data_IF_424706280490
#
_entry.id   IF_424706280490
#
_cell.length_a   1.000
_cell.length_b   1.000
_cell.length_c   1.000
_cell.angle_alpha   90.00
_cell.angle_beta   90.00
_cell.angle_gamma   90.00
#
_symmetry.space_group_name_H-M   'P 1'
#
loop_
_entity.id
_entity.type
_entity.pdbx_description
1 polymer ?
#
# COMPACT_ATOMS: atom_id res chain seq x y z
N UNK A 1 -1.42 15.55 -12.37
CA UNK A 1 -1.65 14.13 -12.00
C UNK A 1 -1.59 13.40 -12.95
N UNK A 2 -0.51 12.26 -12.72
CA UNK A 2 -0.43 10.76 -13.46
C UNK A 2 -1.69 10.42 -13.68
N UNK A 3 -2.46 9.85 -13.99
CA UNK A 3 -3.61 9.27 -13.69
C UNK A 3 -2.92 7.39 -13.13
N UNK A 4 -3.65 7.68 -12.02
CA UNK A 4 -3.01 5.91 -11.16
C UNK A 4 -4.51 5.30 -11.11
N UNK A 5 -4.35 3.82 -11.83
CA UNK A 5 -5.42 3.16 -11.99
C UNK A 5 -4.96 1.52 -11.83
N UNK A 6 -5.46 0.63 -10.69
CA UNK A 6 -5.76 -0.08 -10.87
C UNK A 6 -6.48 -0.98 -12.03
N UNK A 7 -5.68 -1.89 -12.68
CA UNK A 7 -6.39 -2.58 -13.72
C UNK A 7 -7.29 -3.48 -13.13
N UNK A 8 -8.32 -3.59 -13.14
CA UNK A 8 -9.16 -4.54 -12.82
C UNK A 8 -8.93 -5.84 -13.28
N UNK A 9 -9.00 -6.91 -12.68
CA UNK A 9 -9.16 -8.15 -13.47
C UNK A 9 -10.30 -8.52 -14.04
N UNK A 10 -10.07 -9.46 -14.89
CA UNK A 10 -11.36 -9.79 -15.46
C UNK A 10 -12.85 -10.97 -14.88
N UNK A 11 -12.15 -11.26 -13.69
CA UNK A 11 -13.05 -12.87 -12.91
C UNK A 11 -13.98 -11.79 -11.92
N UNK A 12 -15.22 -11.08 -12.85
CA UNK A 12 -16.48 -10.59 -12.05
C UNK A 12 -17.50 -11.50 -12.46
N UNK A 13 -17.65 -11.66 -10.93
CA UNK A 13 -19.05 -12.23 -11.00
C UNK A 13 -20.20 -10.67 -11.34
N UNK A 14 -21.15 -11.70 -12.24
CA UNK A 14 -22.35 -10.58 -12.22
C UNK A 14 -23.30 -9.77 -10.97
N UNK A 15 -22.81 -8.90 -10.51
CA UNK A 15 -23.53 -8.57 -8.93
C UNK A 15 -23.09 -7.07 -8.89
N UNK A 16 -24.36 -5.90 -9.08
CA UNK A 16 -24.35 -4.71 -8.83
C UNK A 16 -22.99 -3.90 -9.53
N UNK A 17 -23.69 -3.53 -11.12
CA UNK A 17 -23.32 -2.26 -11.61
C UNK A 17 -24.14 -1.24 -10.29
N UNK A 18 -22.84 -0.42 -9.30
CA UNK A 18 -23.71 -0.01 -8.79
C UNK A 18 -23.66 1.50 -9.60
N UNK A 19 -24.35 2.43 -9.85
CA UNK A 19 -24.58 3.61 -10.44
C UNK A 19 -23.29 4.54 -10.12
N UNK A 20 -22.37 4.21 -10.70
CA UNK A 20 -21.06 5.44 -10.75
C UNK A 20 -21.22 6.61 -9.50
N UNK A 21 -21.44 6.52 -8.54
CA UNK A 21 -21.12 7.50 -7.33
C UNK A 21 -19.90 7.11 -7.36
N UNK A 22 -18.57 7.48 -7.84
CA UNK A 22 -16.97 7.95 -7.41
C UNK A 22 -16.99 6.85 -6.62
N UNK A 23 -16.24 5.36 -6.38
CA UNK A 23 -15.99 4.97 -5.19
C UNK A 23 -14.93 5.61 -4.34
N UNK A 24 -15.12 6.04 -3.06
CA UNK A 24 -14.04 7.16 -2.73
C UNK A 24 -12.51 6.73 -2.81
N UNK A 25 -11.29 6.92 -2.96
CA UNK A 25 -9.95 6.64 -2.83
C UNK A 25 -10.12 5.61 -1.87
N UNK A 26 -8.70 4.96 -2.16
CA UNK A 26 -8.09 4.03 -0.73
C UNK A 26 -6.74 4.16 -0.31
N UNK A 27 -6.56 4.88 1.22
CA UNK A 27 -5.17 5.23 1.22
C UNK A 27 -4.85 4.26 2.23
N UNK A 28 -4.17 3.06 2.19
CA UNK A 28 -3.65 1.86 2.99
C UNK A 28 -2.00 2.45 3.57
N UNK A 29 -2.02 2.41 5.23
CA UNK A 29 -1.31 2.20 6.42
C UNK A 29 -0.53 0.63 6.09
N UNK A 30 0.82 0.03 5.11
CA UNK A 30 0.88 -1.19 5.14
C UNK A 30 1.67 -0.81 5.95
N UNK A 31 2.42 -0.49 7.08
CA UNK A 31 3.35 -1.10 8.27
C UNK A 31 2.02 -1.86 8.81
N UNK A 32 0.89 -1.36 9.18
CA UNK A 32 -0.36 -1.86 9.93
C UNK A 32 -0.85 -2.95 9.48
N UNK A 33 -0.66 -2.90 7.70
CA UNK A 33 -1.52 -4.41 7.47
C UNK A 33 -0.61 -5.50 7.31
N UNK A 34 0.19 -5.38 6.94
CA UNK A 34 1.98 -6.15 7.01
C UNK A 34 2.31 -6.60 8.18
N UNK A 35 2.02 -5.79 9.16
CA UNK A 35 2.69 -6.14 10.66
C UNK A 35 1.53 -7.21 11.37
N UNK A 36 0.07 -6.64 10.98
CA UNK A 36 -0.89 -7.57 11.93
C UNK A 36 -1.15 -8.69 10.45
N UNK A 37 -0.71 -9.29 9.69
CA UNK A 37 -1.03 -10.25 8.78
C UNK A 37 -0.38 -11.33 9.26
N UNK A 38 0.89 -10.67 9.79
CA UNK A 38 1.78 -11.94 10.27
C UNK A 38 1.78 -12.28 11.88
N UNK A 39 0.56 -11.69 12.29
CA UNK A 39 0.45 -11.81 14.08
C UNK A 39 1.90 -11.10 14.64
N UNK A 40 2.28 -9.78 14.22
CA UNK A 40 3.21 -8.90 14.66
C UNK A 40 4.84 -9.26 14.58
N UNK A 41 5.08 -10.31 13.58
CA UNK A 41 6.10 -11.09 13.87
C UNK A 41 7.24 -10.94 12.55
N UNK A 42 6.73 -10.65 11.41
CA UNK A 42 6.97 -10.59 9.76
C UNK A 42 6.30 -9.29 9.04
N UNK A 43 7.41 -8.61 8.44
CA UNK A 43 6.25 -7.61 7.33
C UNK A 43 6.26 -8.49 6.31
N UNK A 44 4.66 -8.90 6.27
CA UNK A 44 4.27 -9.83 5.07
C UNK A 44 3.84 -8.72 4.10
N UNK A 45 4.26 -9.02 3.03
CA UNK A 45 3.70 -8.19 1.88
C UNK A 45 2.69 -8.78 1.10
N UNK A 46 2.47 -9.81 0.98
CA UNK A 46 1.22 -10.93 1.02
C UNK A 46 -0.35 -10.16 1.80
N UNK A 47 0.34 -9.48 2.89
CA UNK A 47 -1.10 -8.86 3.67
C UNK A 47 -1.90 -7.56 2.77
N UNK A 48 -0.29 -7.12 2.16
CA UNK A 48 -0.55 -5.55 1.27
C UNK A 48 -1.49 -5.91 0.22
N UNK A 49 -0.86 -6.79 -0.45
CA UNK A 49 -1.79 -7.28 -2.08
C UNK A 49 -3.31 -7.98 -1.59
N UNK A 50 -3.54 -8.87 -0.77
CA UNK A 50 -4.35 -9.10 -0.19
C UNK A 50 -5.73 -7.84 -0.16
N UNK A 51 -5.30 -7.18 1.33
CA UNK A 51 -6.08 -6.09 1.11
C UNK A 51 -6.06 -5.51 0.16
N UNK A 52 -5.22 -4.80 -1.05
CA UNK A 52 -5.41 -4.30 -2.20
C UNK A 52 -6.57 -5.00 -3.30
N UNK A 53 -6.21 -6.14 -3.53
CA UNK A 53 -7.23 -6.99 -4.21
C UNK A 53 -8.53 -7.15 -3.50
N UNK A 54 -8.89 -7.08 -1.80
CA UNK A 54 -10.14 -6.92 -1.64
C UNK A 54 -10.82 -6.04 -2.31
N UNK A 55 -10.85 -4.80 -2.06
CA UNK A 55 -11.09 -3.42 -2.37
C UNK A 55 -11.25 -3.44 -3.82
N UNK A 56 -10.00 -3.72 -4.48
CA UNK A 56 -10.24 -4.18 -6.48
C UNK A 56 -11.19 -4.77 -6.95
N UNK A 57 -11.64 -6.06 -5.81
CA UNK A 57 -12.44 -6.94 -6.09
C UNK A 57 -13.89 -6.23 -6.09
N UNK A 58 -13.88 -4.72 -5.45
CA UNK A 58 -15.18 -4.45 -4.86
C UNK A 58 -15.66 -3.48 -6.02
N UNK A 59 -14.60 -3.38 -6.69
CA UNK A 59 -14.79 -2.02 -8.07
C UNK A 59 -13.88 -0.60 -7.34
N UNK A 60 -12.92 -0.70 -6.43
CA UNK A 60 -12.35 0.80 -6.32
C UNK A 60 -11.16 0.43 -6.88
N UNK A 61 -10.69 1.55 -7.80
CA UNK A 61 -9.61 1.77 -8.66
C UNK A 61 -8.28 2.11 -8.30
N UNK A 62 -8.65 3.70 -7.33
CA UNK A 62 -7.97 4.54 -6.92
C UNK A 62 -7.21 4.58 -5.57
N UNK A 63 -6.02 3.97 -6.02
CA UNK A 63 -5.47 3.32 -4.35
C UNK A 63 -3.68 4.10 -4.01
N UNK A 64 -4.27 4.16 -2.75
CA UNK A 64 -2.38 4.74 -1.98
C UNK A 64 -1.70 3.68 -1.16
N UNK A 65 -1.12 3.02 -1.49
CA UNK A 65 -0.53 2.46 -0.24
C UNK A 65 0.93 2.93 0.11
N UNK A 66 0.82 3.48 1.37
CA UNK A 66 2.20 4.24 1.81
C UNK A 66 3.12 2.77 2.82
N UNK A 67 4.54 3.12 2.22
CA UNK A 67 5.66 1.87 2.88
C UNK A 67 6.42 2.75 3.00
N UNK A 68 7.70 2.58 4.23
CA UNK A 68 8.92 3.19 4.29
C UNK A 68 9.60 3.01 3.18
N UNK A 69 10.23 3.75 2.36
CA UNK A 69 11.53 3.54 1.68
C UNK A 69 12.76 2.61 2.06
N UNK A 70 12.81 2.42 3.29
CA UNK A 70 13.76 1.63 4.13
C UNK A 70 13.23 -0.13 3.92
N UNK A 71 12.04 -0.81 3.62
CA UNK A 71 11.54 -1.86 2.94
C UNK A 71 11.86 -2.23 2.06
N UNK A 72 12.61 -0.98 1.29
CA UNK A 72 13.12 -1.48 -0.24
C UNK A 72 14.74 -2.01 0.13
N UNK A 73 15.00 -2.39 0.84
CA UNK A 73 16.33 -2.56 0.98
C UNK A 73 16.47 -3.96 1.70
N UNK A 74 17.78 -5.03 1.35
CA UNK A 74 18.12 -6.23 1.48
C UNK A 74 17.35 -6.75 2.63
N UNK A 75 16.74 -7.32 3.21
CA UNK A 75 15.95 -8.22 3.96
C UNK A 75 17.06 -8.47 5.47
N UNK A 76 16.69 -8.22 6.65
CA UNK A 76 17.79 -8.14 7.85
C UNK A 76 16.85 -8.87 8.97
N UNK A 77 17.73 -9.84 10.01
CA UNK A 77 17.26 -10.43 10.64
C UNK A 77 16.90 -9.40 11.96
N UNK A 78 16.88 -8.10 12.34
CA UNK A 78 16.28 -7.30 12.85
C UNK A 78 15.26 -6.27 12.75
N UNK A 79 14.83 -6.83 10.74
CA UNK A 79 13.94 -5.96 10.12
C UNK A 79 13.10 -7.22 9.83
N UNK A 80 12.72 -8.06 9.55
CA UNK A 80 12.53 -9.05 8.84
C UNK A 80 11.38 -9.03 7.78
N UNK A 81 10.98 -9.32 6.34
CA UNK A 81 10.24 -9.04 5.43
C UNK A 81 9.87 -10.27 4.62
N UNK A 82 9.03 -10.51 4.29
CA UNK A 82 8.13 -11.84 3.35
C UNK A 82 7.59 -11.15 2.44
N UNK A 83 8.06 -11.77 1.30
CA UNK A 83 7.24 -11.64 -0.38
C UNK A 83 7.40 -10.14 -0.77
N UNK A 84 8.72 -9.46 -0.73
CA UNK A 84 9.31 -8.33 -0.65
C UNK A 84 8.81 -7.97 -1.99
N UNK A 85 8.97 -8.66 -3.41
CA UNK A 85 9.00 -8.82 -4.80
C UNK A 85 7.31 -8.05 -5.02
N UNK A 86 6.73 -8.10 -4.09
CA UNK A 86 5.07 -7.50 -4.31
C UNK A 86 5.35 -6.30 -4.09
N UNK A 87 5.82 -5.30 -3.12
CA UNK A 87 6.12 -4.00 -3.30
C UNK A 87 6.65 -3.22 -4.46
N UNK A 88 7.49 -3.96 -5.05
CA UNK A 88 7.65 -3.64 -6.72
C UNK A 88 6.75 -3.57 -7.51
N UNK A 89 5.88 -4.75 -7.24
CA UNK A 89 5.01 -4.91 -8.24
C UNK A 89 3.89 -3.39 -8.25
N UNK A 90 3.32 -3.22 -6.83
CA UNK A 90 2.47 -2.48 -6.24
C UNK A 90 3.03 -0.86 -6.70
N UNK A 91 4.51 -0.90 -6.77
CA UNK A 91 4.86 0.61 -7.05
C UNK A 91 5.27 0.04 -9.14
N UNK A 92 5.21 -0.98 -9.53
CA UNK A 92 5.06 -0.46 -11.18
C UNK A 92 3.42 -0.73 -11.69
N UNK A 93 2.36 -0.54 -10.84
CA UNK A 93 1.34 -0.36 -11.00
C UNK A 93 0.61 0.56 -10.75
N UNK A 94 1.47 2.03 -10.45
CA UNK A 94 1.58 2.92 -9.34
C UNK A 94 0.33 3.06 -8.33
N UNK A 95 0.31 2.24 -7.37
CA UNK A 95 -0.88 2.04 -6.30
C UNK A 95 0.50 2.15 -4.87
N UNK A 96 1.50 1.60 -5.00
CA UNK A 96 2.47 2.28 -3.91
C UNK A 96 3.07 3.14 -3.94
N UNK A 97 3.53 3.85 -3.03
CA UNK A 97 3.80 5.20 -2.67
C UNK A 97 5.28 4.92 -1.31
N UNK A 98 6.53 5.31 -1.87
CA UNK A 98 7.60 5.12 -0.87
C UNK A 98 7.41 6.45 -0.10
N UNK A 99 7.60 6.07 1.21
CA UNK A 99 7.75 7.55 2.54
C UNK A 99 9.21 7.64 2.89
N UNK A 100 9.72 8.66 2.68
CA UNK A 100 11.02 9.19 2.96
C UNK A 100 11.36 8.02 4.02
N UNK A 101 12.42 7.65 4.12
CA UNK A 101 13.35 7.04 5.09
C UNK A 101 14.93 7.29 4.90
N UNK A 102 15.77 7.68 5.90
CA UNK A 102 16.87 7.95 5.66
C UNK A 102 18.07 8.01 6.79
N UNK A 103 19.54 7.05 6.36
CA UNK A 103 20.25 6.76 7.13
C UNK A 103 21.86 8.17 7.31
N UNK A 104 21.62 8.09 9.32
CA UNK A 104 22.87 9.02 9.59
C UNK A 104 23.28 8.63 10.85
N UNK A 105 24.76 8.78 10.53
CA UNK A 105 26.03 8.14 11.46
C UNK A 105 25.06 6.97 11.72
N UNK A 106 24.96 5.94 10.28
CA UNK A 106 24.91 4.03 10.43
C UNK A 106 23.65 4.24 11.21
N UNK A 107 22.87 5.02 11.78
CA UNK A 107 21.80 4.57 12.32
C UNK A 107 20.42 5.33 11.51
N UNK A 108 18.94 4.59 11.50
CA UNK A 108 17.86 4.87 10.28
C UNK A 108 17.42 5.89 11.36
N UNK A 109 16.96 6.73 10.41
CA UNK A 109 16.10 7.42 11.12
C UNK A 109 14.66 7.33 9.75
N UNK A 110 13.48 6.99 10.05
CA UNK A 110 11.96 6.72 9.80
C UNK A 110 11.47 8.12 10.06
N UNK A 111 11.14 8.80 9.00
CA UNK A 111 9.70 9.63 9.53
C UNK A 111 8.25 8.92 9.44
N UNK A 112 7.57 9.05 10.52
CA UNK A 112 6.33 8.93 10.63
C UNK A 112 5.30 8.92 9.48
N UNK A 113 4.94 8.14 8.55
CA UNK A 113 4.10 7.68 7.56
C UNK A 113 2.59 8.36 7.98
N UNK A 114 2.54 8.27 9.26
CA UNK A 114 1.18 8.33 9.17
C UNK A 114 0.97 10.23 8.67
N UNK A 115 1.93 11.62 9.21
CA UNK A 115 1.75 12.81 8.57
C UNK A 115 1.44 12.50 6.86
N UNK A 116 2.10 11.32 6.04
CA UNK A 116 2.10 11.45 4.63
C UNK A 116 0.12 11.09 4.22
N UNK A 117 0.41 9.69 5.14
CA UNK A 117 -1.02 9.24 5.32
C UNK A 117 -2.19 10.10 5.82
N UNK A 118 -2.47 10.85 6.44
CA UNK A 118 -3.09 11.80 7.05
C UNK A 118 -3.25 12.72 6.32
N UNK A 119 -2.59 13.47 5.66
CA UNK A 119 -2.50 14.32 5.05
C UNK A 119 -2.49 14.01 3.32
N UNK A 120 -2.27 13.11 2.51
CA UNK A 120 -3.10 12.74 1.75
C UNK A 120 -4.61 12.00 2.04
N UNK A 121 -4.96 11.42 2.78
CA UNK A 121 -6.29 11.31 2.97
C UNK A 121 -7.08 12.31 3.14
N UNK A 122 -6.87 13.41 3.85
CA UNK A 122 -7.49 14.59 3.69
C UNK A 122 -7.34 15.73 2.39
N UNK A 123 -6.23 15.51 1.31
CA UNK A 123 -6.34 15.77 0.01
C UNK A 123 -7.16 15.19 -1.24
N UNK A 124 -7.63 13.85 -0.89
CA UNK A 124 -8.50 12.66 -1.68
C UNK A 124 -9.94 13.06 -1.14
N UNK A 125 -10.08 13.18 0.20
CA UNK A 125 -11.82 13.92 0.54
C UNK A 125 -12.33 14.96 -0.18
N UNK A 126 -11.77 15.70 -0.41
CA UNK A 126 -11.79 17.23 -1.05
C UNK A 126 -12.23 17.06 -2.66
#
# INVERSE_FOLDING_TARGET
MIGRGWKVSENRRPGAQASASELRSIVIDDSNVAMTHSRKGVFSCRGTRECVEFFGNRGHTDFIVFVPQFRRETARSDCPIADQSILFELEKENVLVWTPSRRINRRRIVCHDDRYILKTTEEKMQ
#
